data_IF_933640203553
#
_entry.id   IF_933640203553
#
_cell.length_a   1.000
_cell.length_b   1.000
_cell.length_c   1.000
_cell.angle_alpha   90.00
_cell.angle_beta   90.00
_cell.angle_gamma   90.00
#
_symmetry.space_group_name_H-M   'P 1'
#
loop_
_entity.id
_entity.type
_entity.pdbx_description
1 polymer ?
#
# COMPACT_ATOMS: atom_id res chain seq x y z
N UNK A 1 -22.80 -44.58 -45.87
CA UNK A 1 -24.13 -43.91 -45.62
C UNK A 1 -24.14 -42.45 -44.59
N UNK A 2 -24.52 -41.38 -45.30
CA UNK A 2 -24.33 -40.15 -44.54
C UNK A 2 -25.56 -40.26 -43.95
N UNK A 3 -25.63 -40.01 -42.57
CA UNK A 3 -26.97 -39.59 -41.75
C UNK A 3 -26.60 -38.16 -40.95
N UNK A 4 -27.72 -37.11 -41.70
CA UNK A 4 -28.06 -36.16 -41.06
C UNK A 4 -28.60 -35.88 -39.90
N UNK A 5 -28.20 -35.28 -38.68
CA UNK A 5 -29.59 -34.70 -38.09
C UNK A 5 -28.99 -33.37 -37.39
N UNK A 6 -30.09 -32.16 -38.13
CA UNK A 6 -31.26 -31.79 -38.01
C UNK A 6 -30.99 -30.35 -36.78
N UNK A 7 -30.62 -29.77 -37.57
CA UNK A 7 -30.78 -27.99 -37.11
C UNK A 7 -31.66 -28.05 -36.11
N UNK A 8 -31.58 -27.65 -35.30
CA UNK A 8 -32.57 -26.97 -34.22
C UNK A 8 -31.77 -25.71 -33.62
N UNK A 9 -33.03 -24.88 -33.96
CA UNK A 9 -32.20 -23.27 -33.24
C UNK A 9 -32.67 -23.22 -31.92
N UNK A 10 -32.17 -22.80 -31.01
CA UNK A 10 -32.49 -22.21 -29.88
C UNK A 10 -32.65 -20.43 -30.11
N UNK A 11 -33.77 -20.45 -29.43
CA UNK A 11 -34.53 -19.14 -29.20
C UNK A 11 -33.63 -17.85 -29.65
N UNK A 12 -33.94 -16.85 -30.40
CA UNK A 12 -33.21 -15.45 -30.06
C UNK A 12 -33.82 -14.96 -29.23
N UNK A 13 -32.99 -14.67 -28.20
CA UNK A 13 -33.36 -13.61 -27.08
C UNK A 13 -31.64 -13.37 -27.04
N UNK A 14 -30.89 -12.68 -27.62
CA UNK A 14 -29.71 -11.96 -27.20
C UNK A 14 -30.21 -10.08 -27.21
N UNK A 15 -30.62 -9.67 -25.87
CA UNK A 15 -30.96 -8.39 -25.91
C UNK A 15 -29.39 -7.79 -25.71
N UNK A 16 -28.60 -7.57 -26.18
CA UNK A 16 -27.24 -6.88 -26.49
C UNK A 16 -27.70 -5.41 -25.17
N UNK A 17 -26.82 -5.60 -23.95
CA UNK A 17 -26.86 -4.13 -23.06
C UNK A 17 -26.30 -3.63 -24.10
N UNK A 18 -26.58 -2.55 -24.96
CA UNK A 18 -26.09 -1.19 -25.38
C UNK A 18 -26.24 -0.29 -23.94
N UNK A 19 -25.55 -0.21 -22.97
CA UNK A 19 -25.32 1.05 -22.43
C UNK A 19 -24.45 2.39 -22.87
N UNK A 20 -25.42 3.03 -23.65
CA UNK A 20 -25.01 4.12 -24.29
C UNK A 20 -25.26 5.22 -23.50
N UNK A 21 -24.59 6.41 -22.89
CA UNK A 21 -24.34 7.25 -22.20
C UNK A 21 -24.99 8.48 -22.72
N UNK A 22 -26.13 8.81 -22.93
CA UNK A 22 -27.06 9.83 -23.25
C UNK A 22 -26.37 11.08 -21.95
N UNK A 23 -26.02 12.06 -22.29
CA UNK A 23 -25.70 13.57 -22.07
C UNK A 23 -26.76 13.83 -22.17
N UNK A 24 -28.18 14.14 -21.74
CA UNK A 24 -29.27 15.32 -21.49
C UNK A 24 -28.24 16.75 -21.48
N UNK A 25 -28.66 17.85 -22.43
CA UNK A 25 -27.97 18.77 -22.36
C UNK A 25 -28.70 19.76 -21.86
N UNK A 26 -27.93 20.91 -20.69
CA UNK A 26 -28.67 21.54 -19.92
C UNK A 26 -29.59 22.47 -20.17
N UNK A 27 -30.40 23.10 -21.13
CA UNK A 27 -30.82 23.92 -21.60
C UNK A 27 -32.45 23.75 -22.16
N UNK A 28 -33.02 22.73 -21.28
CA UNK A 28 -34.13 22.04 -21.88
C UNK A 28 -35.05 22.38 -20.29
N UNK A 29 -34.48 22.73 -19.26
CA UNK A 29 -35.79 23.27 -17.92
C UNK A 29 -35.80 24.45 -18.10
N UNK A 30 -37.07 24.83 -18.93
CA UNK A 30 -37.79 25.90 -18.52
C UNK A 30 -38.83 26.22 -19.41
N UNK A 31 -39.97 25.83 -18.92
CA UNK A 31 -41.20 26.52 -19.72
C UNK A 31 -42.57 25.63 -18.57
N UNK A 32 -42.48 26.33 -17.91
CA UNK A 32 -44.42 26.50 -17.52
C UNK A 32 -45.25 25.01 -16.80
N UNK A 33 -44.85 25.02 -15.53
CA UNK A 33 -46.18 24.48 -14.71
C UNK A 33 -46.26 24.91 -13.18
N UNK A 34 -46.96 25.88 -13.19
CA UNK A 34 -47.19 26.14 -11.81
C UNK A 34 -48.38 25.25 -11.12
N UNK A 35 -47.35 24.49 -10.50
CA UNK A 35 -48.30 23.53 -9.44
C UNK A 35 -48.11 24.00 -8.23
N UNK A 36 -49.19 24.38 -6.63
CA UNK A 36 -49.40 25.26 -5.89
C UNK A 36 -48.64 23.72 -4.97
N UNK A 37 -46.74 23.85 -4.38
CA UNK A 37 -46.28 22.71 -4.09
C UNK A 37 -46.93 22.65 -2.42
N UNK A 38 -47.15 21.28 -2.08
CA UNK A 38 -47.41 21.45 -0.37
C UNK A 38 -45.78 20.82 0.36
N UNK A 39 -45.11 21.80 1.12
CA UNK A 39 -44.87 21.63 2.36
C UNK A 39 -43.24 20.52 2.22
N UNK A 40 -42.65 19.98 0.46
CA UNK A 40 -42.18 19.27 0.06
C UNK A 40 -40.84 19.44 0.40
N UNK A 41 -40.41 20.64 0.91
CA UNK A 41 -38.79 20.74 1.04
C UNK A 41 -37.75 20.14 2.17
N UNK A 42 -39.25 19.86 3.22
CA UNK A 42 -38.67 19.16 4.78
C UNK A 42 -38.15 18.14 4.47
N UNK A 43 -38.73 17.75 3.80
CA UNK A 43 -39.05 15.96 3.95
C UNK A 43 -37.43 15.32 2.50
N UNK A 44 -37.32 16.10 1.84
CA UNK A 44 -36.37 16.20 1.01
C UNK A 44 -34.88 15.91 1.40
N UNK A 45 -34.38 17.24 2.17
CA UNK A 45 -33.19 17.77 3.23
C UNK A 45 -32.53 16.22 4.21
N UNK A 46 -33.90 16.02 4.63
CA UNK A 46 -33.89 15.00 5.97
C UNK A 46 -33.38 13.36 5.29
N UNK A 47 -34.42 12.89 4.17
CA UNK A 47 -33.73 11.90 3.49
C UNK A 47 -32.16 11.82 3.46
N UNK A 48 -31.87 13.33 2.40
CA UNK A 48 -30.36 13.32 1.88
C UNK A 48 -29.45 13.36 3.02
N UNK A 49 -29.78 13.80 4.45
CA UNK A 49 -28.86 13.87 5.23
C UNK A 49 -28.86 12.51 6.21
N UNK A 50 -30.26 11.80 6.31
CA UNK A 50 -29.95 10.21 6.28
C UNK A 50 -29.17 9.47 5.55
N UNK A 51 -29.44 9.97 4.23
CA UNK A 51 -28.29 9.00 3.30
C UNK A 51 -26.97 9.21 3.15
N UNK A 52 -26.65 10.64 3.78
CA UNK A 52 -25.33 11.26 3.64
C UNK A 52 -24.51 10.01 5.24
N UNK A 53 -25.35 10.40 6.34
CA UNK A 53 -25.27 9.69 7.64
C UNK A 53 -24.89 8.56 7.56
N UNK A 54 -25.40 7.70 6.69
CA UNK A 54 -25.59 6.22 6.82
C UNK A 54 -24.35 5.59 5.82
N UNK A 55 -24.37 6.60 4.35
CA UNK A 55 -22.84 6.40 3.94
C UNK A 55 -21.35 6.97 4.88
N UNK A 56 -21.63 7.73 5.63
CA UNK A 56 -20.56 8.07 6.36
C UNK A 56 -20.37 7.06 7.39
N UNK A 57 -21.30 6.09 7.92
CA UNK A 57 -21.10 5.60 9.03
C UNK A 57 -20.37 4.31 8.39
N UNK A 58 -21.02 3.86 6.74
CA UNK A 58 -20.17 2.84 6.35
C UNK A 58 -18.79 2.67 6.25
N UNK A 59 -18.20 3.80 5.77
CA UNK A 59 -16.72 4.67 5.19
C UNK A 59 -16.04 4.03 6.80
N UNK A 60 -16.06 4.69 7.84
CA UNK A 60 -16.16 4.90 9.04
C UNK A 60 -15.70 3.72 9.31
N UNK A 61 -16.85 2.47 9.31
CA UNK A 61 -16.62 1.02 9.55
C UNK A 61 -15.63 0.38 8.97
N UNK A 62 -15.73 0.93 7.77
CA UNK A 62 -14.42 0.37 6.15
C UNK A 62 -13.10 0.40 6.97
N UNK A 63 -12.91 1.98 7.44
CA UNK A 63 -11.64 2.77 7.88
C UNK A 63 -11.32 1.36 8.83
N UNK A 64 -12.41 1.69 10.14
CA UNK A 64 -11.94 0.98 11.54
C UNK A 64 -11.22 -0.81 11.02
N UNK A 65 -12.16 -1.17 10.05
CA UNK A 65 -11.65 -2.62 10.02
C UNK A 65 -10.23 -2.85 9.16
N UNK A 66 -10.10 -1.70 8.62
CA UNK A 66 -8.73 -2.13 7.45
C UNK A 66 -7.91 -2.35 8.20
N UNK A 67 -7.36 -3.54 7.70
CA UNK A 67 -5.51 -3.92 8.45
C UNK A 67 -4.69 -2.67 8.20
N UNK A 68 -3.91 -2.73 9.16
CA UNK A 68 -2.85 -1.90 9.05
C UNK A 68 -1.88 -2.31 9.22
N UNK A 69 -1.11 -2.92 7.64
CA UNK A 69 0.05 -3.49 7.81
C UNK A 69 0.90 -2.83 8.34
N UNK A 70 1.54 -1.72 8.14
CA UNK A 70 2.70 -0.95 8.64
C UNK A 70 2.75 -1.02 10.47
N UNK A 71 1.80 -1.13 11.43
CA UNK A 71 2.65 -1.30 12.82
C UNK A 71 2.22 -2.98 12.81
N UNK A 72 1.65 -3.52 12.07
CA UNK A 72 1.62 -4.67 12.43
C UNK A 72 2.86 -5.82 12.33
N UNK A 73 3.28 -5.50 10.88
CA UNK A 73 4.30 -5.97 10.62
C UNK A 73 5.64 -5.02 11.73
N UNK A 74 5.81 -3.53 12.12
CA UNK A 74 6.86 -3.24 12.92
C UNK A 74 6.55 -4.00 14.84
N UNK A 75 5.06 -4.45 14.66
CA UNK A 75 5.13 -5.15 16.13
C UNK A 75 5.78 -6.84 15.65
N UNK A 76 5.33 -7.08 14.92
CA UNK A 76 5.74 -8.73 14.34
C UNK A 76 7.26 -8.59 14.66
N UNK A 77 7.98 -7.77 14.17
CA UNK A 77 9.65 -7.54 14.02
C UNK A 77 9.80 -7.30 15.81
N UNK A 78 9.17 -6.61 16.17
CA UNK A 78 9.96 -6.23 17.80
C UNK A 78 9.63 -7.53 18.76
N UNK A 79 8.55 -8.38 18.38
CA UNK A 79 7.98 -9.17 19.13
C UNK A 79 8.86 -10.13 18.63
N UNK A 80 9.44 -10.37 17.22
CA UNK A 80 10.17 -11.86 17.09
C UNK A 80 12.23 -11.03 17.46
N UNK A 81 12.50 -10.20 17.49
CA UNK A 81 13.88 -9.68 18.15
C UNK A 81 13.90 -10.05 19.25
N UNK A 82 12.92 -9.11 20.02
CA UNK A 82 12.76 -9.62 21.93
C UNK A 82 12.87 -10.92 22.08
N UNK A 83 12.23 -12.15 20.95
CA UNK A 83 12.37 -13.36 21.36
C UNK A 83 13.66 -14.06 21.23
N UNK A 84 14.47 -13.72 19.84
CA UNK A 84 15.13 -14.36 19.69
C UNK A 84 16.64 -13.64 20.43
N UNK A 85 16.37 -12.57 20.34
CA UNK A 85 17.94 -11.73 20.52
C UNK A 85 17.21 -11.11 22.45
N UNK A 86 16.54 -11.19 22.85
CA UNK A 86 16.01 -10.58 24.45
C UNK A 86 16.34 -8.69 24.08
N UNK A 87 16.16 -8.18 23.19
CA UNK A 87 16.31 -6.83 22.88
C UNK A 87 15.39 -6.01 22.52
N UNK A 88 14.79 -5.32 23.24
CA UNK A 88 13.62 -4.25 23.30
C UNK A 88 14.27 -3.09 22.25
N UNK A 89 13.69 -3.37 21.05
CA UNK A 89 13.79 -1.98 19.83
C UNK A 89 12.53 -1.35 19.26
N UNK A 90 13.16 -0.36 19.13
CA UNK A 90 11.89 -0.14 18.24
C UNK A 90 12.00 0.04 16.60
N UNK A 91 11.42 -0.90 16.05
CA UNK A 91 11.63 -1.12 14.25
C UNK A 91 11.26 0.15 13.54
N UNK A 92 10.64 1.09 13.86
CA UNK A 92 10.28 2.50 12.73
C UNK A 92 11.13 4.18 13.29
N UNK A 93 12.15 3.37 14.37
CA UNK A 93 13.11 4.02 14.95
C UNK A 93 14.54 3.72 15.08
N UNK A 94 14.85 2.47 14.36
CA UNK A 94 15.62 1.60 13.96
C UNK A 94 16.25 1.30 12.58
N UNK A 95 17.07 2.38 12.14
CA UNK A 95 17.48 2.13 10.69
C UNK A 95 18.21 1.42 10.23
N UNK A 96 18.22 1.01 8.81
CA UNK A 96 18.89 0.15 8.41
C UNK A 96 19.83 1.12 7.16
N UNK A 97 21.03 0.81 7.46
CA UNK A 97 21.71 2.23 6.27
C UNK A 97 22.67 1.01 5.49
N UNK A 98 22.47 1.39 4.37
CA UNK A 98 23.60 1.25 3.47
C UNK A 98 24.73 2.32 2.89
N UNK A 99 25.99 1.99 2.81
CA UNK A 99 27.16 2.29 2.31
C UNK A 99 27.58 2.13 1.02
N UNK A 100 28.38 2.40 0.56
CA UNK A 100 29.68 2.65 -0.60
C UNK A 100 30.82 2.53 -0.26
N UNK A 101 31.39 2.75 0.86
CA UNK A 101 32.51 2.73 1.42
C UNK A 101 32.34 2.66 3.01
N UNK A 102 33.41 1.69 3.68
CA UNK A 102 33.64 1.50 4.54
C UNK A 102 35.07 1.77 5.16
N UNK A 103 35.48 1.79 6.64
CA UNK A 103 36.63 1.87 6.71
C UNK A 103 36.62 0.93 8.01
N UNK A 104 38.10 0.38 8.27
CA UNK A 104 38.29 -0.73 9.32
C UNK A 104 38.48 0.48 10.63
N UNK A 105 37.68 0.13 11.60
CA UNK A 105 37.23 0.38 12.88
C UNK A 105 36.97 -0.36 13.98
N UNK A 106 38.19 -0.72 14.80
CA UNK A 106 37.76 -1.44 16.50
C UNK A 106 36.85 -0.59 17.43
N UNK A 107 36.43 0.61 17.61
CA UNK A 107 35.42 1.16 18.52
C UNK A 107 33.68 0.93 17.68
N UNK A 108 33.81 0.12 16.94
CA UNK A 108 32.03 -0.11 16.15
C UNK A 108 32.07 -1.06 16.38
N UNK A 109 30.92 -1.71 16.81
CA UNK A 109 30.31 -2.84 16.90
C UNK A 109 30.00 -4.03 15.87
N UNK A 110 30.23 -3.83 14.54
CA UNK A 110 30.50 -4.52 13.48
C UNK A 110 31.88 -4.71 12.64
N UNK A 111 32.68 -3.83 13.58
CA UNK A 111 34.18 -3.50 13.35
C UNK A 111 34.73 -2.63 12.12
N UNK A 112 33.41 -1.63 11.35
CA UNK A 112 33.77 -0.81 10.07
C UNK A 112 32.60 0.11 10.60
N UNK A 113 33.19 1.63 10.32
CA UNK A 113 32.61 2.30 10.12
C UNK A 113 32.44 3.12 8.52
N UNK A 114 30.99 3.95 8.97
CA UNK A 114 30.56 3.96 7.45
C UNK A 114 30.71 5.86 7.86
N UNK A 115 31.57 6.59 6.51
CA UNK A 115 31.48 8.12 6.84
C UNK A 115 30.84 8.59 5.44
N UNK A 116 29.72 9.88 6.05
CA UNK A 116 28.47 10.28 4.70
C UNK A 116 27.49 9.86 4.67
N UNK A 117 26.82 9.90 4.02
CA UNK A 117 25.67 9.96 3.68
C UNK A 117 25.17 8.25 2.53
N UNK A 118 24.18 7.28 3.66
CA UNK A 118 24.06 6.52 3.12
C UNK A 118 23.21 6.93 1.38
N UNK A 119 23.95 5.79 0.85
CA UNK A 119 23.15 5.24 -0.16
C UNK A 119 21.67 4.65 0.14
N UNK A 120 20.91 3.80 0.85
CA UNK A 120 20.07 3.49 1.28
C UNK A 120 19.32 3.48 2.59
N UNK A 121 18.77 4.56 3.48
CA UNK A 121 18.39 4.44 4.49
C UNK A 121 17.04 4.40 4.84
N UNK A 122 16.47 3.20 5.31
CA UNK A 122 15.29 2.66 5.62
C UNK A 122 15.16 2.12 7.25
N UNK A 123 13.83 2.31 7.65
CA UNK A 123 13.75 1.28 9.08
C UNK A 123 13.42 0.17 8.91
N UNK A 124 13.51 -0.47 10.28
CA UNK A 124 13.89 -2.18 10.10
C UNK A 124 12.39 -2.53 9.51
N UNK A 125 11.40 -1.77 10.14
CA UNK A 125 10.03 -1.93 9.15
C UNK A 125 9.45 -2.08 7.64
N UNK A 126 9.97 -0.89 7.04
CA UNK A 126 10.21 -0.47 5.67
C UNK A 126 11.49 -2.03 4.98
N UNK A 127 12.39 -2.56 5.95
CA UNK A 127 13.13 -3.05 5.26
C UNK A 127 12.39 -4.52 5.13
N UNK A 128 11.64 -4.95 5.97
CA UNK A 128 10.57 -6.43 6.70
C UNK A 128 9.94 -6.33 4.74
N UNK A 129 9.41 -4.88 4.72
CA UNK A 129 8.25 -4.93 3.81
C UNK A 129 8.83 -4.73 2.41
N UNK A 130 9.52 -4.54 2.10
CA UNK A 130 10.49 -4.25 0.81
C UNK A 130 11.13 -5.77 0.56
N UNK A 131 11.19 -6.74 1.29
CA UNK A 131 12.36 -7.74 1.10
C UNK A 131 13.76 -7.52 1.40
N UNK A 132 14.50 -8.74 1.31
CA UNK A 132 15.92 -8.58 0.62
C UNK A 132 16.09 -8.75 -0.78
N UNK A 133 16.53 -7.55 -1.50
CA UNK A 133 16.97 -8.07 -2.75
C UNK A 133 18.04 -8.73 -3.22
N UNK A 134 18.40 -8.99 -4.59
CA UNK A 134 18.95 -10.32 -4.90
C UNK A 134 20.87 -9.65 -4.47
N UNK A 135 21.11 -8.47 -4.89
CA UNK A 135 22.26 -7.82 -4.27
C UNK A 135 22.36 -8.13 -2.76
N UNK A 136 21.55 -8.20 -1.48
CA UNK A 136 21.68 -8.46 -0.45
C UNK A 136 22.30 -9.98 -0.43
N UNK A 137 22.22 -10.78 -1.18
CA UNK A 137 22.49 -12.37 -1.36
C UNK A 137 24.01 -12.62 -1.44
N UNK A 138 24.47 -11.63 -2.15
CA UNK A 138 25.60 -11.96 -2.97
C UNK A 138 26.97 -11.32 -2.14
N UNK A 139 27.05 -10.67 -1.05
CA UNK A 139 28.31 -10.47 -0.71
C UNK A 139 28.19 -10.85 0.90
N UNK A 140 28.06 -12.28 0.89
CA UNK A 140 28.99 -12.70 2.16
C UNK A 140 30.51 -12.99 2.23
N UNK A 141 31.39 -12.89 1.07
CA UNK A 141 32.89 -12.96 0.87
C UNK A 141 33.72 -12.74 -0.16
N UNK A 142 33.24 -11.69 -0.12
CA UNK A 142 34.36 -10.49 -0.99
C UNK A 142 35.51 -9.10 0.30
N UNK A 143 36.91 -10.68 -0.22
CA UNK A 143 37.80 -9.40 0.25
C UNK A 143 38.46 -9.58 -0.98
N UNK A 144 38.20 -8.95 -2.23
CA UNK A 144 38.05 -8.68 -3.65
C UNK A 144 38.58 -7.05 -3.27
N UNK A 145 40.12 -6.99 -3.04
CA UNK A 145 40.78 -5.81 -3.49
C UNK A 145 39.88 -4.84 -4.79
N UNK A 146 39.79 -3.83 -5.07
CA UNK A 146 39.67 -2.94 -5.85
C UNK A 146 37.95 -2.87 -6.78
N UNK A 147 37.13 -3.57 -6.40
CA UNK A 147 35.91 -3.08 -7.51
C UNK A 147 35.25 -1.88 -6.65
N UNK A 148 34.72 -0.77 -7.29
CA UNK A 148 33.93 0.71 -7.34
C UNK A 148 32.00 -0.14 -7.35
N UNK A 149 32.13 -1.08 -7.12
CA UNK A 149 30.70 -1.75 -6.82
C UNK A 149 30.11 -2.47 -5.29
N UNK A 150 29.34 -1.38 -4.73
CA UNK A 150 27.94 -1.76 -3.72
C UNK A 150 28.33 -2.89 -2.74
N UNK A 151 29.39 -2.39 -2.04
CA UNK A 151 29.60 -3.44 -1.01
C UNK A 151 28.49 -3.16 0.60
N UNK A 152 27.76 -4.40 0.47
CA UNK A 152 26.66 -3.97 1.71
C UNK A 152 27.37 -4.20 2.92
N UNK A 153 27.12 -3.54 3.32
CA UNK A 153 27.90 -3.86 4.91
C UNK A 153 26.94 -2.71 6.07
N UNK A 154 26.63 -3.51 7.26
CA UNK A 154 25.45 -3.43 8.00
C UNK A 154 25.67 -2.64 8.95
N UNK A 155 25.36 -1.10 8.89
CA UNK A 155 25.90 -0.43 9.85
C UNK A 155 23.99 0.02 10.98
N UNK A 156 24.31 -0.65 11.97
CA UNK A 156 23.43 -0.05 12.77
C UNK A 156 23.64 0.91 13.92
N UNK A 157 23.62 2.36 13.61
CA UNK A 157 24.16 3.44 13.72
C UNK A 157 22.62 3.78 14.54
N UNK A 158 23.07 3.72 16.05
CA UNK A 158 22.22 4.83 17.08
C UNK A 158 22.47 6.60 16.74
N UNK A 159 21.30 7.25 16.60
CA UNK A 159 21.25 8.78 16.11
C UNK A 159 22.32 8.80 17.53
N UNK A 160 23.33 9.74 17.05
CA UNK A 160 24.29 10.67 18.33
C UNK A 160 23.30 12.25 17.80
N UNK A 161 23.12 12.57 18.84
CA UNK A 161 22.54 14.32 18.50
C UNK A 161 23.28 14.72 17.80
#
# INVERSE_FOLDING_TARGET
MQTKPTNVQPSQDALALTTEWHMVPYSEYNAGTSCSAPAEGVIQEDLLLRDRKSYIEKVNRLKENYPQIIPSAAKYLKDAIKEKYGLDINPNKTFFNRFNYASSSSETFIGWEHNGIPVESKTLTERLLGNFGAEDRLNSDELSSNNLANTMRFACCPLIL
#
